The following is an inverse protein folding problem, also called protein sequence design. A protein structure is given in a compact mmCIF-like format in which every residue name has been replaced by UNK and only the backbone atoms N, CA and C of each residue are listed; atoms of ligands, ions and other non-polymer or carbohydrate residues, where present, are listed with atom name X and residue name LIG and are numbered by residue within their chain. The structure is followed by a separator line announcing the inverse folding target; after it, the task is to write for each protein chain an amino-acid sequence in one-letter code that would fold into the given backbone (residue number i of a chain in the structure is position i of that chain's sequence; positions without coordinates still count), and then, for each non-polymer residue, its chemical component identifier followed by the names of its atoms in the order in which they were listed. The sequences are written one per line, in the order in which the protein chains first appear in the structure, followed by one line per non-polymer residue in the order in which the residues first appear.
data_IF_246941727884
#
_entry.id   IF_246941727884
#
_cell.length_a   1.000
_cell.length_b   1.000
_cell.length_c   1.000
_cell.angle_alpha   90.00
_cell.angle_beta   90.00
_cell.angle_gamma   90.00
#
_symmetry.space_group_name_H-M   'P 1'
#
loop_
_entity.id
_entity.type
_entity.pdbx_description
1 polymer ?
#
# COMPACT_ATOMS: atom_id res chain seq x y z
N UNK A 1 6.45 31.72 -2.81
CA UNK A 1 8.09 30.76 -1.86
C UNK A 1 8.82 29.98 -3.02
N UNK A 2 10.29 30.16 -2.87
CA UNK A 2 11.17 29.09 -3.47
C UNK A 2 10.29 27.43 -2.99
N UNK A 3 10.56 26.56 -4.56
CA UNK A 3 10.23 25.39 -4.74
C UNK A 3 11.31 24.94 -3.82
N UNK A 4 11.18 24.71 -2.98
CA UNK A 4 12.00 24.09 -1.74
C UNK A 4 12.06 22.37 -2.47
N UNK A 5 12.84 22.30 -2.94
CA UNK A 5 13.28 20.72 -3.71
C UNK A 5 12.89 19.53 -2.56
N UNK A 6 12.28 18.42 -3.12
CA UNK A 6 12.15 17.60 -2.06
C UNK A 6 13.21 16.97 -1.60
N UNK A 7 13.50 16.97 -0.33
CA UNK A 7 14.80 16.06 -0.20
C UNK A 7 14.21 14.68 0.66
N UNK A 8 14.94 13.70 0.03
CA UNK A 8 14.17 11.94 0.84
C UNK A 8 15.40 11.56 0.98
N UNK A 9 15.24 11.08 1.75
CA UNK A 9 16.12 9.71 2.70
C UNK A 9 15.94 8.63 1.81
N UNK A 10 16.52 7.61 1.20
CA UNK A 10 16.62 6.29 0.37
C UNK A 10 17.38 5.07 0.75
N UNK A 11 17.11 4.24 1.17
CA UNK A 11 17.66 3.33 0.81
C UNK A 11 17.89 2.44 -0.06
N UNK A 12 19.15 1.99 -0.29
CA UNK A 12 19.48 1.44 -2.06
C UNK A 12 19.47 0.11 -1.85
N UNK A 13 18.75 -0.93 -2.76
CA UNK A 13 18.61 -2.34 -2.74
C UNK A 13 18.60 -2.76 -3.97
N UNK A 14 18.97 -4.17 -4.05
CA UNK A 14 18.88 -4.90 -5.51
C UNK A 14 17.69 -5.38 -5.74
N UNK A 15 17.23 -5.05 -6.97
CA UNK A 15 16.19 -5.22 -7.46
C UNK A 15 15.72 -6.57 -7.93
N UNK A 16 14.86 -7.07 -8.09
CA UNK A 16 14.61 -8.13 -8.30
C UNK A 16 12.81 -8.29 -9.16
N UNK A 17 12.34 -7.07 -9.39
CA UNK A 17 11.19 -6.66 -10.39
C UNK A 17 10.76 -7.29 -11.41
N UNK A 18 12.08 -6.94 -12.35
CA UNK A 18 11.88 -7.37 -13.62
C UNK A 18 13.09 -8.18 -13.96
N UNK A 19 13.22 -9.34 -14.80
CA UNK A 19 14.43 -9.93 -15.37
C UNK A 19 15.33 -8.44 -15.71
N UNK A 20 15.14 -7.20 -16.32
CA UNK A 20 15.78 -6.62 -16.84
C UNK A 20 16.67 -5.95 -15.68
N UNK A 21 15.98 -5.92 -14.27
CA UNK A 21 16.49 -4.95 -13.28
C UNK A 21 16.70 -5.36 -12.71
N UNK A 22 17.53 -6.76 -12.59
CA UNK A 22 17.33 -7.98 -11.59
C UNK A 22 18.94 -7.92 -10.93
N UNK A 23 19.45 -7.80 -10.13
CA UNK A 23 20.90 -7.25 -9.50
C UNK A 23 20.99 -5.66 -9.58
N UNK A 24 19.74 -4.89 -10.12
CA UNK A 24 20.53 -3.58 -10.20
C UNK A 24 20.42 -2.43 -8.77
N UNK A 25 20.92 -1.64 -8.08
CA UNK A 25 20.89 -1.04 -7.24
C UNK A 25 19.42 0.03 -7.82
N UNK A 26 18.25 -0.33 -7.20
CA UNK A 26 17.05 0.64 -6.78
C UNK A 26 16.94 1.47 -5.33
N UNK A 27 16.58 2.96 -5.61
CA UNK A 27 16.14 3.44 -4.39
C UNK A 27 14.95 2.87 -3.92
N UNK A 28 14.63 2.75 -2.96
CA UNK A 28 13.48 2.76 -1.85
C UNK A 28 13.31 3.96 -1.11
N UNK A 29 12.06 4.31 -1.03
CA UNK A 29 12.23 6.12 -0.19
C UNK A 29 11.72 5.68 1.32
N UNK A 30 12.47 6.21 2.36
CA UNK A 30 12.42 6.09 3.84
C UNK A 30 11.07 7.19 4.08
N UNK A 31 10.14 6.30 4.30
CA UNK A 31 8.81 6.80 4.49
C UNK A 31 9.15 8.02 5.95
N UNK A 32 9.08 9.25 6.43
CA UNK A 32 9.06 10.02 7.60
C UNK A 32 7.99 9.90 8.54
N UNK A 33 7.04 8.93 7.78
CA UNK A 33 5.91 8.76 8.73
C UNK A 33 4.51 8.70 7.90
N UNK A 34 3.20 8.08 8.70
CA UNK A 34 1.81 8.84 7.60
C UNK A 34 1.14 9.44 8.86
N UNK A 35 -0.09 10.15 7.85
CA UNK A 35 -1.17 10.64 8.75
C UNK A 35 -2.50 10.37 8.20
N UNK A 36 -3.35 9.82 8.72
CA UNK A 36 -4.69 9.92 8.15
C UNK A 36 -5.28 11.95 8.28
N UNK A 37 -6.65 11.59 8.02
CA UNK A 37 -6.94 12.52 7.61
C UNK A 37 -7.11 13.35 8.91
N UNK A 38 -7.34 12.73 10.25
CA UNK A 38 -7.99 13.28 11.66
C UNK A 38 -6.55 14.36 11.75
N UNK A 39 -5.03 13.35 12.06
CA UNK A 39 -4.06 13.60 11.91
C UNK A 39 -3.44 14.88 11.28
N UNK A 40 -4.20 14.94 10.08
CA UNK A 40 -3.66 16.37 9.30
C UNK A 40 -4.68 17.52 9.45
N UNK A 41 -5.68 17.49 9.72
CA UNK A 41 -6.68 18.30 10.24
C UNK A 41 -6.23 19.31 11.40
N UNK A 42 -5.52 18.09 12.38
CA UNK A 42 -4.97 18.34 13.83
C UNK A 42 -3.25 19.32 13.93
N UNK A 43 -2.45 18.34 12.82
CA UNK A 43 -1.41 19.36 12.40
C UNK A 43 -1.64 21.36 11.61
N UNK A 44 -3.17 20.98 10.71
CA UNK A 44 -3.09 22.43 10.45
C UNK A 44 -3.33 23.62 11.96
N UNK A 45 -4.44 22.80 12.29
CA UNK A 45 -4.56 23.91 13.94
C UNK A 45 -3.32 24.41 14.92
N UNK A 46 -2.80 23.10 14.76
CA UNK A 46 -1.78 23.16 15.73
C UNK A 46 -0.52 24.38 15.05
N UNK A 47 -0.19 24.21 13.75
CA UNK A 47 0.91 25.33 12.88
C UNK A 47 0.02 26.56 12.65
N UNK A 48 -0.94 26.54 13.58
CA UNK A 48 -1.98 28.14 13.26
C UNK A 48 -2.36 28.50 11.65
N UNK A 49 -2.40 27.12 10.89
CA UNK A 49 -2.45 27.33 9.66
C UNK A 49 -4.26 27.81 9.25
N UNK A 50 -5.14 27.47 10.57
CA UNK A 50 -6.55 27.76 10.56
C UNK A 50 -6.89 28.62 11.52
N UNK A 51 -7.98 29.39 11.07
CA UNK A 51 -8.53 30.65 12.14
C UNK A 51 -9.95 29.45 12.77
N UNK A 52 -10.13 28.22 11.90
CA UNK A 52 -11.17 27.17 12.64
C UNK A 52 -10.66 26.73 13.71
N UNK A 53 -11.49 26.03 14.85
CA UNK A 53 -11.15 24.83 15.50
C UNK A 53 -11.00 23.87 15.32
N UNK A 54 -10.80 23.06 15.69
CA UNK A 54 -10.57 21.34 14.98
C UNK A 54 -11.76 20.57 14.44
N UNK A 55 -13.12 21.12 15.62
CA UNK A 55 -14.27 20.40 15.19
C UNK A 55 -15.34 20.88 13.50
N UNK A 56 -14.73 22.53 13.77
CA UNK A 56 -15.85 23.03 12.53
C UNK A 56 -14.36 22.68 11.29
N UNK A 57 -13.26 22.55 11.22
CA UNK A 57 -12.43 22.42 10.47
C UNK A 57 -12.11 20.71 9.76
N UNK A 58 -12.81 19.64 11.01
CA UNK A 58 -13.37 18.62 10.22
C UNK A 58 -14.42 18.24 10.13
N UNK A 59 -15.67 18.99 10.00
CA UNK A 59 -16.46 18.72 9.73
C UNK A 59 -16.91 19.28 8.23
N UNK A 60 -16.26 20.42 8.11
CA UNK A 60 -16.01 21.52 6.58
C UNK A 60 -14.94 20.39 5.41
N UNK A 61 -14.31 19.69 6.07
CA UNK A 61 -12.80 18.90 5.75
C UNK A 61 -14.35 17.36 5.14
N UNK A 62 -15.18 16.84 6.26
CA UNK A 62 -15.76 15.88 5.70
C UNK A 62 -17.04 16.47 4.50
N UNK A 63 -17.50 17.70 4.41
CA UNK A 63 -18.47 17.89 3.98
C UNK A 63 -17.65 17.87 2.28
N UNK A 64 -16.36 18.39 2.54
CA UNK A 64 -15.81 18.47 0.90
C UNK A 64 -15.89 17.05 0.27
N UNK A 65 -15.33 16.25 1.42
CA UNK A 65 -14.77 14.81 0.92
C UNK A 65 -16.32 14.27 0.18
N UNK A 66 -16.66 14.14 1.12
CA UNK A 66 -18.77 13.50 0.34
C UNK A 66 -19.02 14.22 -0.65
N UNK A 67 -18.73 15.04 -1.02
CA UNK A 67 -19.23 16.01 -2.17
C UNK A 67 -18.44 15.87 -3.17
N UNK A 68 -16.75 15.25 -3.10
CA UNK A 68 -16.21 14.71 -3.84
C UNK A 68 -16.84 12.90 -4.13
N UNK A 69 -16.93 12.67 -3.62
CA UNK A 69 -17.55 10.88 -3.68
C UNK A 69 -19.11 11.13 -4.42
N UNK A 70 -20.06 11.83 -3.68
CA UNK A 70 -21.14 12.46 -4.99
C UNK A 70 -20.67 12.35 -6.51
N UNK A 71 -20.34 13.24 -6.76
CA UNK A 71 -19.02 13.98 -7.79
C UNK A 71 -19.14 12.65 -8.50
N UNK A 72 -18.25 12.04 -8.02
CA UNK A 72 -17.79 10.42 -8.46
C UNK A 72 -18.73 9.68 -9.00
N UNK A 73 -19.51 9.25 -8.03
CA UNK A 73 -20.43 8.13 -7.93
C UNK A 73 -21.22 8.65 -9.47
N UNK A 74 -22.11 10.33 -9.44
CA UNK A 74 -22.40 10.79 -10.60
C UNK A 74 -21.82 10.65 -12.00
N UNK A 75 -20.25 10.24 -11.86
CA UNK A 75 -19.62 10.19 -13.32
C UNK A 75 -18.88 11.25 -13.75
N UNK A 76 -18.95 12.16 -12.45
CA UNK A 76 -17.91 13.84 -12.90
C UNK A 76 -16.97 13.75 -12.59
N UNK A 77 -16.05 13.80 -13.63
CA UNK A 77 -14.22 14.33 -13.14
C UNK A 77 -14.15 15.42 -11.85
N UNK A 78 -13.25 15.26 -11.06
CA UNK A 78 -13.25 16.32 -9.83
C UNK A 78 -11.35 16.63 -10.03
N UNK A 79 -11.30 17.74 -10.22
CA UNK A 79 -9.91 18.34 -10.42
C UNK A 79 -9.70 18.92 -9.14
N UNK A 80 -8.70 18.85 -8.05
CA UNK A 80 -8.18 19.08 -6.95
C UNK A 80 -6.42 19.76 -6.92
N UNK A 81 -6.67 20.42 -5.70
CA UNK A 81 -5.31 21.42 -6.33
C UNK A 81 -4.23 19.87 -5.92
N UNK A 82 -4.08 19.05 -5.80
CA UNK A 82 -3.20 18.03 -5.59
C UNK A 82 -2.76 16.92 -7.18
N UNK A 83 -4.32 16.62 -7.49
CA UNK A 83 -4.58 16.28 -9.11
C UNK A 83 -6.01 16.10 -9.33
N UNK A 84 -6.57 15.35 -10.36
CA UNK A 84 -7.44 14.99 -10.95
C UNK A 84 -7.94 13.88 -10.50
N UNK A 85 -9.25 13.65 -10.59
CA UNK A 85 -9.40 12.28 -9.76
C UNK A 85 -10.76 12.07 -11.37
N UNK A 86 -10.89 11.08 -11.99
CA UNK A 86 -11.45 10.82 -13.15
C UNK A 86 -12.59 8.97 -12.90
N UNK A 87 -13.88 8.76 -12.47
CA UNK A 87 -14.34 7.55 -12.51
C UNK A 87 -14.12 7.16 -14.26
N UNK A 88 -13.74 5.64 -14.39
CA UNK A 88 -13.76 5.19 -15.17
C UNK A 88 -14.68 3.42 -15.01
N UNK A 89 -14.13 2.86 -16.00
CA UNK A 89 -14.53 1.36 -15.96
C UNK A 89 -14.00 -0.03 -16.73
N UNK A 90 -13.48 -0.58 -15.40
CA UNK A 90 -12.51 -1.92 -16.49
C UNK A 90 -13.87 -3.07 -16.38
N UNK A 91 -13.06 -3.87 -17.68
CA UNK A 91 -14.42 -5.12 -17.93
C UNK A 91 -14.39 -4.62 -19.00
N UNK A 92 -14.76 -5.80 -20.02
CA UNK A 92 -15.18 -6.89 -21.25
C UNK A 92 -16.55 -6.30 -21.83
N UNK A 93 -16.72 -5.42 -22.37
CA UNK A 93 -17.98 -5.23 -23.31
C UNK A 93 -18.23 -6.23 -24.74
N UNK A 94 -18.89 -7.26 -24.14
CA UNK A 94 -19.64 -8.44 -25.23
C UNK A 94 -20.75 -7.84 -26.12
N UNK A 95 -20.61 -7.65 -26.75
CA UNK A 95 -21.30 -6.83 -27.79
C UNK A 95 -22.58 -7.90 -28.53
N UNK A 96 -22.54 -9.44 -28.57
CA UNK A 96 -23.39 -10.09 -28.52
C UNK A 96 -24.05 -10.86 -27.57
N UNK A 97 -23.16 -10.54 -26.42
CA UNK A 97 -24.11 -10.66 -25.18
C UNK A 97 -24.17 -9.88 -23.92
N UNK A 98 -24.68 -8.39 -24.90
CA UNK A 98 -24.48 -7.03 -23.88
C UNK A 98 -26.10 -7.11 -22.83
N UNK A 99 -26.84 -7.68 -23.30
CA UNK A 99 -28.05 -7.78 -21.89
C UNK A 99 -28.00 -8.73 -20.96
N UNK A 100 -27.03 -9.60 -20.62
CA UNK A 100 -26.32 -10.63 -20.01
C UNK A 100 -25.86 -10.03 -18.67
N UNK A 101 -26.92 -10.70 -17.85
CA UNK A 101 -26.46 -10.03 -16.24
C UNK A 101 -24.94 -10.59 -15.55
N UNK A 102 -24.60 -11.94 -16.53
CA UNK A 102 -23.07 -11.88 -16.30
C UNK A 102 -22.47 -11.95 -16.27
N UNK A 103 -22.23 -10.83 -17.89
CA UNK A 103 -21.65 -10.38 -19.07
C UNK A 103 -21.49 -8.77 -18.11
N UNK A 104 -22.46 -8.43 -17.82
CA UNK A 104 -22.47 -6.98 -16.92
C UNK A 104 -22.10 -6.62 -15.86
N UNK A 105 -21.56 -7.75 -14.89
CA UNK A 105 -21.28 -8.12 -13.40
C UNK A 105 -19.53 -8.44 -13.87
N UNK A 106 -19.23 -8.47 -14.67
CA UNK A 106 -17.52 -8.15 -15.27
C UNK A 106 -17.10 -7.29 -15.05
N UNK A 107 -17.88 -6.13 -14.97
CA UNK A 107 -17.40 -4.82 -15.05
C UNK A 107 -17.15 -4.10 -14.10
N UNK A 108 -16.21 -3.06 -13.59
CA UNK A 108 -15.62 -2.77 -12.26
C UNK A 108 -15.31 -1.47 -11.94
N UNK A 109 -16.22 -0.58 -11.34
CA UNK A 109 -16.16 0.88 -11.29
C UNK A 109 -14.75 1.33 -10.71
N UNK A 110 -14.06 2.21 -11.42
CA UNK A 110 -12.49 2.24 -10.68
C UNK A 110 -12.11 4.34 -10.82
N UNK A 111 -11.67 4.61 -9.68
CA UNK A 111 -11.29 5.89 -10.17
C UNK A 111 -9.92 5.69 -10.27
N UNK A 112 -9.30 7.08 -11.35
CA UNK A 112 -8.50 6.95 -11.75
C UNK A 112 -7.72 8.35 -11.08
N UNK A 113 -6.53 8.42 -10.92
CA UNK A 113 -5.62 9.57 -9.93
C UNK A 113 -4.68 10.02 -10.99
N UNK A 114 -4.58 11.56 -11.65
CA UNK A 114 -3.63 12.01 -11.57
C UNK A 114 -2.91 13.06 -11.37
N UNK A 115 -1.70 13.22 -11.29
CA UNK A 115 -1.09 14.34 -10.73
C UNK A 115 -1.18 16.04 -10.90
N UNK A 116 -1.18 16.62 -10.74
CA UNK A 116 -1.38 17.70 -11.48
C UNK A 116 -0.08 18.91 -12.24
N UNK A 117 0.02 20.14 -12.73
CA UNK A 117 1.24 20.22 -12.98
C UNK A 117 1.78 21.00 -11.76
N UNK A 118 1.01 21.63 -10.82
CA UNK A 118 1.78 21.88 -9.38
C UNK A 118 2.48 21.00 -8.77
N UNK A 119 1.73 19.76 -8.68
CA UNK A 119 2.01 18.82 -7.58
C UNK A 119 3.34 18.18 -8.59
N UNK A 120 3.25 17.78 -9.86
CA UNK A 120 4.53 17.41 -10.68
C UNK A 120 5.29 18.01 -10.55
N UNK A 121 5.55 18.91 -10.60
CA UNK A 121 6.75 20.37 -10.31
C UNK A 121 7.27 20.25 -9.53
N UNK A 122 6.25 19.93 -8.15
CA UNK A 122 6.78 20.43 -6.56
C UNK A 122 7.78 18.29 -6.89
N UNK A 123 7.26 17.56 -7.37
CA UNK A 123 7.67 16.14 -6.86
C UNK A 123 8.91 16.02 -8.41
N UNK A 124 9.10 17.17 -8.64
CA UNK A 124 10.28 16.87 -9.90
C UNK A 124 11.96 16.93 -9.36
N UNK A 125 12.52 16.22 -9.72
CA UNK A 125 13.73 16.34 -9.53
C UNK A 125 14.33 15.92 -7.60
N UNK A 126 13.64 14.74 -7.14
CA UNK A 126 14.43 14.84 -5.67
C UNK A 126 15.42 14.82 -5.63
N UNK A 127 16.39 15.33 -4.56
CA UNK A 127 17.32 15.52 -3.86
C UNK A 127 17.21 13.59 -2.50
N UNK A 128 17.78 13.28 -3.84
CA UNK A 128 18.01 11.77 -2.75
C UNK A 128 19.43 11.24 -1.75
N UNK A 129 18.78 11.41 -0.55
CA UNK A 129 20.43 11.14 0.25
C UNK A 129 20.29 9.76 0.86
N UNK A 130 20.96 8.87 0.06
CA UNK A 130 21.30 7.65 0.51
C UNK A 130 21.55 7.75 1.90
N UNK A 131 21.07 7.12 2.63
CA UNK A 131 20.95 6.77 4.34
C UNK A 131 21.98 4.98 4.45
N UNK A 132 23.04 5.55 4.41
CA UNK A 132 24.22 4.36 4.13
C UNK A 132 23.92 3.24 5.07
N UNK A 133 23.87 2.00 4.37
CA UNK A 133 23.56 0.98 4.84
C UNK A 133 23.21 0.53 6.28
N UNK A 134 22.22 1.27 6.85
CA UNK A 134 22.08 1.37 8.29
C UNK A 134 21.45 -0.60 8.83
N UNK A 135 22.96 -0.34 9.39
CA UNK A 135 22.69 -1.44 10.31
C UNK A 135 22.49 -3.08 9.76
N UNK A 136 23.00 -3.63 9.21
CA UNK A 136 22.43 -5.48 8.95
C UNK A 136 21.29 -5.13 7.91
N UNK A 137 20.81 -6.22 7.34
CA UNK A 137 19.74 -6.21 6.40
C UNK A 137 18.47 -6.39 7.68
N UNK A 138 17.53 -5.81 7.31
CA UNK A 138 16.74 -6.19 8.25
C UNK A 138 15.22 -6.46 7.54
N UNK A 139 14.36 -6.61 8.18
CA UNK A 139 12.89 -7.02 8.09
C UNK A 139 12.37 -5.58 7.25
N UNK A 140 12.02 -6.06 5.34
CA UNK A 140 11.58 -5.00 4.75
C UNK A 140 10.74 -5.85 3.86
N UNK A 141 9.47 -5.15 3.69
CA UNK A 141 9.05 -5.94 1.90
C UNK A 141 8.63 -4.70 1.21
N UNK A 142 9.25 -5.05 0.20
CA UNK A 142 9.57 -4.64 -1.46
C UNK A 142 8.34 -4.70 -2.31
N UNK A 143 7.44 -5.22 -2.47
CA UNK A 143 6.44 -5.68 -3.43
C UNK A 143 5.61 -7.17 -2.68
N UNK A 144 3.92 -6.75 -3.30
CA UNK A 144 3.08 -7.63 -3.28
C UNK A 144 2.70 -8.17 -4.59
N UNK A 145 2.79 -9.41 -4.94
CA UNK A 145 2.18 -9.74 -6.64
C UNK A 145 0.69 -10.71 -5.72
N UNK A 146 -0.12 -10.00 -7.22
CA UNK A 146 -1.47 -11.51 -6.62
C UNK A 146 -1.22 -12.00 -7.88
N UNK A 147 -1.99 -13.24 -7.38
CA UNK A 147 -1.71 -14.04 -8.87
C UNK A 147 -1.08 -14.96 -8.96
N UNK A 148 -0.88 -16.21 -9.80
CA UNK A 148 0.53 -16.14 -10.85
C UNK A 148 0.81 -15.99 -12.25
N UNK A 149 -0.26 -14.75 -12.10
CA UNK A 149 -0.40 -14.26 -13.85
C UNK A 149 -0.07 -12.76 -14.07
N UNK A 150 0.70 -12.38 -12.88
CA UNK A 150 1.22 -11.04 -12.62
C UNK A 150 0.40 -9.61 -12.94
N UNK A 151 -0.75 -9.88 -13.16
CA UNK A 151 -2.22 -8.90 -13.34
C UNK A 151 -2.63 -7.94 -12.08
N UNK A 152 -2.60 -6.92 -11.96
CA UNK A 152 -2.77 -6.03 -10.54
C UNK A 152 -2.39 -6.09 -9.39
N UNK A 153 -1.09 -5.51 -8.71
CA UNK A 153 -0.19 -5.59 -7.82
C UNK A 153 -1.30 -5.34 -6.27
N UNK A 154 -2.55 -4.57 -6.59
CA UNK A 154 -3.12 -4.12 -5.12
C UNK A 154 -4.46 -4.92 -5.15
N UNK A 155 -4.99 -5.52 -5.98
CA UNK A 155 -6.70 -5.90 -6.02
C UNK A 155 -6.75 -7.44 -6.04
N UNK A 156 -6.91 -7.84 -4.74
CA UNK A 156 -7.13 -9.40 -4.46
C UNK A 156 -7.87 -10.01 -4.49
N UNK A 157 -7.94 -10.93 -4.92
CA UNK A 157 -9.62 -12.16 -4.31
C UNK A 157 -9.64 -12.95 -3.55
N UNK A 158 -10.77 -13.31 -2.79
CA UNK A 158 -10.19 -14.01 -1.17
C UNK A 158 -10.17 -15.09 -2.03
N UNK A 159 -8.96 -16.45 -1.46
CA UNK A 159 -8.66 -17.96 -1.73
C UNK A 159 -7.19 -17.38 -2.85
N UNK A 160 -7.33 -16.00 -3.27
CA UNK A 160 -6.28 -16.02 -4.22
C UNK A 160 -4.37 -16.33 -3.25
N UNK A 161 -3.25 -16.79 -4.31
CA UNK A 161 -2.21 -16.53 -3.83
C UNK A 161 -1.34 -15.10 -3.50
N UNK A 162 -0.63 -14.52 -2.68
CA UNK A 162 -0.23 -13.78 -2.08
C UNK A 162 1.52 -14.40 -2.37
N UNK A 163 2.24 -12.76 -3.30
CA UNK A 163 4.09 -13.57 -3.22
C UNK A 163 4.48 -12.13 -2.37
N UNK A 164 4.56 -12.37 -1.10
CA UNK A 164 5.74 -11.07 -1.03
C UNK A 164 6.82 -11.18 -0.82
N UNK A 165 7.37 -10.58 -1.33
CA UNK A 165 9.15 -10.26 -2.13
C UNK A 165 9.36 -9.34 -0.92
N UNK A 166 10.63 -9.57 -0.41
CA UNK A 166 11.31 -8.71 0.45
C UNK A 166 12.26 -9.19 1.17
N UNK A 167 13.32 -8.80 2.13
CA UNK A 167 14.54 -9.10 2.95
C UNK A 167 14.39 -9.68 4.29
N UNK A 168 14.94 -10.68 4.53
CA UNK A 168 14.43 -10.89 5.92
C UNK A 168 13.33 -11.56 6.03
N UNK A 169 12.41 -11.97 5.39
CA UNK A 169 11.30 -12.23 5.30
C UNK A 169 10.96 -14.21 6.36
N UNK A 170 11.91 -14.98 6.18
CA UNK A 170 12.22 -16.15 6.58
C UNK A 170 11.68 -16.52 8.25
N UNK A 171 10.27 -17.16 8.13
CA UNK A 171 9.55 -17.55 9.24
C UNK A 171 10.41 -18.90 10.45
N UNK A 172 11.77 -17.95 10.33
CA UNK A 172 12.41 -18.88 11.71
C UNK A 172 12.03 -18.39 12.93
N UNK A 173 12.51 -19.44 14.02
CA UNK A 173 12.35 -19.60 15.49
C UNK A 173 10.80 -20.10 15.78
N UNK A 174 10.40 -19.35 16.97
CA UNK A 174 9.45 -20.11 17.88
C UNK A 174 8.78 -19.61 18.60
N UNK A 175 8.37 -18.07 18.21
CA UNK A 175 7.44 -17.40 18.90
C UNK A 175 6.11 -17.23 18.04
N UNK A 176 5.11 -17.35 18.69
CA UNK A 176 3.94 -17.61 18.05
C UNK A 176 3.37 -16.14 17.44
N UNK A 177 3.64 -14.99 17.58
CA UNK A 177 3.15 -14.13 16.97
C UNK A 177 4.07 -14.09 15.45
N UNK A 178 5.08 -14.64 14.93
CA UNK A 178 5.62 -14.55 13.27
C UNK A 178 4.25 -14.87 12.43
N UNK A 179 4.80 -14.58 11.66
CA UNK A 179 3.47 -14.35 10.63
C UNK A 179 3.17 -13.12 9.83
N UNK A 180 2.22 -13.95 8.89
CA UNK A 180 1.72 -12.46 7.91
C UNK A 180 0.30 -12.19 8.22
N UNK A 181 0.30 -10.53 8.58
CA UNK A 181 -0.99 -10.33 9.20
C UNK A 181 -1.55 -9.57 7.95
N UNK A 182 -2.94 -9.50 7.91
CA UNK A 182 -3.50 -8.69 7.06
C UNK A 182 -4.52 -7.79 8.38
N UNK A 183 -3.87 -6.82 8.71
CA UNK A 183 -4.20 -5.49 9.24
C UNK A 183 -5.93 -4.89 8.39
N UNK A 184 -7.24 -4.33 8.94
CA UNK A 184 -8.31 -3.20 8.60
C UNK A 184 -7.43 -2.15 8.36
N UNK A 185 -7.67 -1.18 7.13
CA UNK A 185 -6.88 -0.08 6.84
C UNK A 185 -7.98 0.73 7.48
N UNK A 186 -8.76 1.11 7.79
CA UNK A 186 -9.68 1.88 8.22
C UNK A 186 -9.71 1.76 10.34
N UNK A 187 -9.53 0.80 10.91
CA UNK A 187 -9.51 0.13 12.19
C UNK A 187 -7.58 -0.21 12.95
N UNK A 188 -6.89 -0.72 11.88
CA UNK A 188 -5.71 -1.30 12.35
C UNK A 188 -5.98 -2.61 13.10
N UNK A 189 -7.18 -2.82 13.45
CA UNK A 189 -7.20 -4.27 13.84
C UNK A 189 -7.15 -5.73 13.13
N UNK A 190 -6.56 -6.29 14.04
CA UNK A 190 -5.82 -7.61 12.99
C UNK A 190 -7.10 -8.50 12.11
N UNK A 191 -7.33 -8.64 10.72
CA UNK A 191 -8.70 -9.11 10.24
C UNK A 191 -8.23 -10.67 10.08
N UNK A 192 -6.76 -11.37 9.88
CA UNK A 192 -6.20 -12.32 9.66
C UNK A 192 -4.74 -12.53 10.20
N UNK A 193 -4.29 -13.89 11.17
CA UNK A 193 -3.37 -13.73 10.98
C UNK A 193 -2.90 -15.49 10.27
N UNK A 194 -1.77 -15.41 9.20
CA UNK A 194 -1.59 -16.68 8.64
C UNK A 194 -0.06 -16.83 9.04
N UNK A 195 0.07 -18.41 9.95
CA UNK A 195 0.99 -18.58 10.67
C UNK A 195 1.76 -19.31 9.65
N UNK A 196 2.92 -19.55 10.22
CA UNK A 196 4.61 -20.04 9.50
C UNK A 196 3.88 -21.20 8.68
N UNK A 197 2.77 -22.33 9.32
CA UNK A 197 3.26 -23.63 8.89
C UNK A 197 2.13 -23.80 7.68
N UNK A 198 1.12 -22.02 7.32
CA UNK A 198 0.30 -21.97 6.45
C UNK A 198 1.26 -21.61 5.25
N UNK A 199 2.02 -20.98 4.93
CA UNK A 199 2.95 -20.56 4.14
C UNK A 199 3.48 -21.64 3.01
N UNK A 200 3.26 -21.42 1.58
CA UNK A 200 3.57 -22.24 0.56
C UNK A 200 4.83 -22.38 0.59
N UNK A 201 5.34 -20.62 0.23
CA UNK A 201 6.71 -20.72 0.18
C UNK A 201 7.51 -19.68 1.60
N UNK A 202 7.97 -20.14 2.33
CA UNK A 202 8.88 -19.35 3.57
C UNK A 202 10.83 -19.47 3.05
N UNK A 203 11.05 -18.23 2.48
CA UNK A 203 12.52 -17.78 2.26
C UNK A 203 12.80 -16.69 2.88
N UNK A 204 13.65 -16.45 3.10
CA UNK A 204 14.72 -15.10 3.73
C UNK A 204 14.20 -13.76 2.51
N UNK A 205 13.65 -14.20 1.36
CA UNK A 205 13.26 -13.31 0.29
C UNK A 205 12.14 -13.50 -0.29
N UNK A 206 11.31 -14.28 -0.17
CA UNK A 206 10.02 -14.25 -0.92
C UNK A 206 8.99 -15.43 0.28
N UNK A 207 8.18 -15.07 0.57
CA UNK A 207 7.01 -15.92 0.91
C UNK A 207 5.96 -15.79 0.45
N UNK A 208 4.85 -17.10 0.33
CA UNK A 208 3.86 -17.02 -0.71
C UNK A 208 2.88 -17.53 0.72
N UNK A 209 1.51 -16.89 0.09
CA UNK A 209 0.28 -17.29 1.31
C UNK A 209 -0.74 -16.91 0.20
N UNK A 210 -1.42 -17.89 0.95
CA UNK A 210 -2.94 -18.20 0.29
C UNK A 210 -3.82 -17.08 1.14
N UNK A 211 -4.66 -16.17 0.43
CA UNK A 211 -5.26 -15.34 1.47
C UNK A 211 -7.11 -16.63 1.92
N UNK A 212 -7.21 -16.59 2.88
CA UNK A 212 -8.56 -16.67 3.42
C UNK A 212 -9.93 -16.90 1.96
N UNK A 213 -10.88 -17.66 1.95
CA UNK A 213 -11.31 -17.79 1.19
C UNK A 213 -12.83 -17.02 1.83
N UNK A 214 -12.81 -16.73 2.77
CA UNK A 214 -13.90 -16.35 3.22
C UNK A 214 -13.27 -14.56 3.95
N UNK A 215 -12.22 -14.11 3.24
CA UNK A 215 -11.76 -12.78 3.60
C UNK A 215 -12.68 -11.80 3.29
N UNK A 216 -13.15 -11.16 4.24
CA UNK A 216 -14.53 -9.99 3.70
C UNK A 216 -13.70 -9.29 2.84
N UNK A 217 -14.55 -8.50 1.62
CA UNK A 217 -13.91 -7.26 0.95
C UNK A 217 -13.84 -6.28 1.76
N UNK A 218 -12.81 -5.37 1.56
CA UNK A 218 -12.17 -4.73 2.18
C UNK A 218 -11.03 -3.73 1.75
N UNK A 219 -10.21 -3.21 2.42
CA UNK A 219 -9.18 -2.52 2.49
C UNK A 219 -8.14 -2.49 3.49
N UNK A 220 -6.73 -3.39 3.57
CA UNK A 220 -6.23 -4.02 4.59
C UNK A 220 -4.91 -3.49 4.15
N UNK A 221 -3.89 -3.40 5.27
CA UNK A 221 -2.08 -3.27 5.17
C UNK A 221 -1.99 -4.63 5.52
N UNK A 222 -0.75 -5.16 4.72
CA UNK A 222 -0.28 -6.40 4.90
C UNK A 222 1.01 -6.35 5.99
N UNK A 223 1.36 -6.84 7.17
CA UNK A 223 2.39 -7.22 7.64
C UNK A 223 2.96 -8.41 8.30
N UNK A 224 4.23 -8.13 8.01
CA UNK A 224 5.20 -9.63 8.05
C UNK A 224 5.73 -9.40 9.61
N UNK A 225 5.64 -10.39 10.58
CA UNK A 225 6.56 -10.57 11.67
C UNK A 225 7.42 -11.65 11.77
N UNK A 226 8.30 -11.26 11.89
CA UNK A 226 9.61 -12.51 12.06
C UNK A 226 10.63 -12.41 12.99
N UNK A 227 11.22 -13.27 13.21
CA UNK A 227 12.67 -13.62 13.85
C UNK A 227 13.51 -13.64 13.24
N UNK A 228 13.56 -13.50 12.05
CA UNK A 228 14.53 -13.52 11.01
C UNK A 228 15.78 -12.32 11.03
N UNK A 229 17.25 -12.81 11.21
CA UNK A 229 18.32 -12.00 11.35
C UNK A 229 20.06 -12.69 10.43
N UNK A 230 20.92 -12.27 10.45
CA UNK A 230 21.90 -12.39 9.42
C UNK A 230 22.58 -13.18 10.34
N UNK A 231 22.61 -13.31 11.84
CA UNK A 231 22.67 -14.00 12.44
C UNK A 231 22.52 -16.04 12.21
N UNK A 232 22.70 -17.19 12.67
CA UNK A 232 22.19 -18.34 12.52
C UNK A 232 21.25 -18.65 13.81
N UNK A 233 21.13 -17.82 14.68
CA UNK A 233 20.36 -18.08 15.36
C UNK A 233 18.97 -16.87 15.47
N UNK A 234 17.95 -17.07 15.63
CA UNK A 234 16.71 -16.17 15.49
C UNK A 234 16.87 -15.01 16.48
N UNK A 235 16.11 -14.13 16.35
CA UNK A 235 15.92 -13.15 17.30
C UNK A 235 15.24 -13.51 18.51
N UNK A 236 15.39 -12.70 19.53
CA UNK A 236 14.95 -12.88 21.05
C UNK A 236 13.44 -12.47 21.05
N UNK A 237 13.66 -11.23 19.98
CA UNK A 237 12.11 -10.63 19.76
C UNK A 237 11.96 -10.39 17.77
N UNK A 238 10.69 -10.71 18.08
CA UNK A 238 10.46 -10.23 16.63
C UNK A 238 10.04 -9.71 16.21
N UNK A 239 10.34 -8.79 14.95
CA UNK A 239 10.27 -7.77 13.93
C UNK A 239 8.96 -7.40 13.05
N UNK A 240 8.38 -6.56 12.93
CA UNK A 240 7.23 -6.68 12.46
C UNK A 240 7.78 -5.03 11.42
N UNK A 241 7.42 -5.42 9.58
CA UNK A 241 7.12 -4.33 8.94
C UNK A 241 5.96 -4.00 8.14
N UNK A 242 5.01 -3.51 8.50
CA UNK A 242 3.83 -3.02 6.96
C UNK A 242 4.32 -2.17 6.31
N UNK A 243 3.63 -3.41 5.10
CA UNK A 243 3.94 -2.60 3.83
C UNK A 243 2.95 -1.34 3.65
N UNK A 244 3.43 -0.39 2.99
CA UNK A 244 2.95 1.04 3.30
C UNK A 244 1.77 1.83 1.82
N UNK A 245 0.96 0.21 1.53
CA UNK A 245 0.14 0.44 0.50
C UNK A 245 -0.77 -0.53 0.84
N UNK A 246 -2.18 -0.10 1.01
CA UNK A 246 -3.47 -0.86 1.30
C UNK A 246 -3.22 -1.95 0.29
N UNK A 247 -4.13 -3.31 0.57
CA UNK A 247 -4.25 -4.29 -0.37
C UNK A 247 -6.17 -3.93 -0.39
N UNK A 248 -6.48 -4.13 -1.42
CA UNK A 248 -7.91 -4.38 -1.49
C UNK A 248 -8.23 -5.59 -2.09
N UNK A 249 -9.64 -6.05 -0.96
CA UNK A 249 -9.61 -7.09 -1.10
C UNK A 249 -10.92 -7.59 -2.44
N UNK A 250 -11.90 -7.60 -3.24
CA UNK A 250 -12.87 -7.43 -3.90
C UNK A 250 -13.42 -9.09 -4.24
#
# INVERSE_FOLDING_TARGET
MSQKRPKWKVKLRKSNLTPHTQGELIPQLKLNGHYDLDEVLQSIVKEGGCALDYDNLKHAAGLIMNKIEECLVAGISVSLPIGRLTPGVKGLWQASRRYDSNVRAQNEAVVHYAMNARMRRAMANPLLEEIGQGGGKQLVIYNLVWGFDGSDMLVAKPGAGMTITGDMLLMNGDLPERGVYLLEEATGAVAVHIRPEELLVNTRKRIVVMLPADLAQGTYLVRVVSQCTTSPRPLQEARGYTFPRALTVE
#
